data_IF_553283592782
#
_entry.id   IF_553283592782
#
_cell.length_a   1.000
_cell.length_b   1.000
_cell.length_c   1.000
_cell.angle_alpha   90.00
_cell.angle_beta   90.00
_cell.angle_gamma   90.00
#
_symmetry.space_group_name_H-M   'P 1'
#
loop_
_entity.id
_entity.type
_entity.pdbx_description
1 polymer ?
#
# COMPACT_ATOMS: atom_id res chain seq x y z
N UNK A 1 -8.72 26.14 5.03
CA UNK A 1 -9.88 25.68 3.88
C UNK A 1 -9.76 23.99 4.73
N UNK A 2 -10.25 23.45 4.67
CA UNK A 2 -10.28 21.42 5.04
C UNK A 2 -10.38 21.30 3.23
N UNK A 3 -9.20 20.62 3.31
CA UNK A 3 -8.55 19.69 2.25
C UNK A 3 -9.95 18.43 2.08
N UNK A 4 -10.44 19.06 0.97
CA UNK A 4 -11.90 18.06 -0.02
C UNK A 4 -10.77 16.91 0.10
N UNK A 5 -11.49 16.12 0.62
CA UNK A 5 -10.87 14.82 0.26
C UNK A 5 -10.58 13.77 1.44
N UNK A 6 -10.25 12.13 1.99
CA UNK A 6 -9.77 11.03 2.38
C UNK A 6 -8.72 11.02 2.72
N UNK A 7 -7.84 11.96 1.74
CA UNK A 7 -5.94 11.02 2.16
C UNK A 7 -5.68 12.84 2.23
N UNK A 8 -4.87 12.69 3.38
CA UNK A 8 -3.81 13.84 3.63
C UNK A 8 -2.83 13.01 4.43
N UNK A 9 -1.97 13.43 3.22
CA UNK A 9 -0.02 12.62 4.02
C UNK A 9 0.35 12.96 5.35
N UNK A 10 0.19 14.50 5.49
CA UNK A 10 1.11 14.91 6.81
C UNK A 10 -0.12 13.93 7.79
N UNK A 11 -1.71 13.34 8.22
CA UNK A 11 -2.04 12.26 8.75
C UNK A 11 -0.91 10.98 9.00
N UNK A 12 -0.03 10.62 8.10
CA UNK A 12 0.35 9.74 8.58
C UNK A 12 1.24 9.70 9.84
N UNK A 13 0.95 8.57 10.81
CA UNK A 13 2.48 8.43 11.32
C UNK A 13 3.91 7.90 11.30
N UNK A 14 3.61 7.42 9.77
CA UNK A 14 5.28 7.41 9.24
C UNK A 14 5.75 8.07 8.01
N UNK A 15 6.95 8.88 8.55
CA UNK A 15 8.02 9.94 7.49
C UNK A 15 7.28 9.97 6.17
N UNK A 16 7.73 10.86 5.41
CA UNK A 16 6.84 11.55 3.96
C UNK A 16 7.78 10.18 2.95
N UNK A 17 8.88 10.07 3.26
CA UNK A 17 10.32 9.25 2.38
C UNK A 17 9.59 7.85 2.49
N UNK A 18 9.07 7.12 3.91
CA UNK A 18 7.88 5.85 3.58
C UNK A 18 6.86 6.02 2.99
N UNK A 19 6.08 7.27 3.16
CA UNK A 19 4.94 7.29 2.30
C UNK A 19 5.16 7.02 1.05
N UNK A 20 5.97 7.67 0.65
CA UNK A 20 6.33 7.85 -1.13
C UNK A 20 6.81 6.92 -1.79
N UNK A 21 7.51 5.95 -0.77
CA UNK A 21 8.20 4.43 -1.07
C UNK A 21 7.06 3.61 -1.35
N UNK A 22 5.85 3.70 -0.06
CA UNK A 22 4.92 2.95 -0.28
C UNK A 22 3.92 3.42 -1.38
N UNK A 23 3.70 4.61 -1.88
CA UNK A 23 2.97 5.13 -3.00
C UNK A 23 3.46 3.92 -4.07
N UNK A 24 4.83 4.45 -4.70
CA UNK A 24 5.67 3.83 -6.11
C UNK A 24 5.52 2.48 -5.46
N UNK A 25 5.73 1.77 -4.74
CA UNK A 25 5.60 0.15 -5.04
C UNK A 25 3.79 0.04 -5.06
N UNK A 26 3.02 0.66 -4.54
CA UNK A 26 1.63 0.31 -5.06
C UNK A 26 1.52 0.48 -7.03
N UNK A 27 2.48 1.53 -7.55
CA UNK A 27 2.38 1.52 -9.33
C UNK A 27 3.53 0.14 -9.38
N UNK A 28 4.45 -0.06 -8.97
CA UNK A 28 5.44 -1.15 -9.24
C UNK A 28 4.73 -2.21 -9.12
N UNK A 29 3.68 -2.68 -8.19
CA UNK A 29 3.35 -3.70 -8.21
C UNK A 29 2.32 -4.59 -9.23
N UNK A 30 1.47 -3.65 -9.76
CA UNK A 30 0.72 -3.68 -10.95
C UNK A 30 1.44 -3.00 -11.95
N UNK A 31 1.93 -2.71 -12.36
CA UNK A 31 3.11 -1.75 -13.54
C UNK A 31 3.16 -3.35 -14.70
N UNK A 32 3.22 -4.54 -14.49
CA UNK A 32 3.25 -5.16 -15.66
C UNK A 32 2.35 -5.59 -16.05
N UNK A 33 0.75 -5.52 -15.13
CA UNK A 33 -0.89 -5.64 -15.78
C UNK A 33 -0.92 -4.09 -16.50
N UNK A 34 -0.87 -3.18 -15.69
CA UNK A 34 -1.44 -1.73 -15.96
C UNK A 34 -1.13 -1.41 -17.55
N UNK A 35 0.32 -1.46 -17.71
CA UNK A 35 0.82 -0.90 -19.09
C UNK A 35 0.30 -1.40 -20.41
N UNK A 36 0.23 -2.86 -20.58
CA UNK A 36 -0.65 -3.94 -21.32
C UNK A 36 -2.10 -3.35 -21.59
N UNK A 37 -2.59 -3.06 -20.35
CA UNK A 37 -3.89 -2.56 -20.34
C UNK A 37 -4.29 -1.02 -20.77
N UNK A 38 -3.10 -0.15 -20.44
CA UNK A 38 -3.20 1.57 -21.13
C UNK A 38 -2.95 1.27 -22.46
N UNK A 39 -2.15 0.45 -23.03
CA UNK A 39 -2.07 -0.01 -24.90
C UNK A 39 -3.46 -0.53 -24.88
N UNK A 40 -3.62 -1.29 -24.58
CA UNK A 40 -5.07 -1.99 -25.37
C UNK A 40 -6.49 -0.68 -25.69
N UNK A 41 -6.54 -0.22 -24.42
CA UNK A 41 -7.37 0.98 -24.42
C UNK A 41 -6.71 2.29 -25.20
N UNK A 42 -5.59 1.61 -25.84
CA UNK A 42 -5.04 3.19 -26.57
C UNK A 42 -4.37 4.10 -26.30
N UNK A 43 -3.83 3.86 -25.41
CA UNK A 43 -2.48 5.17 -25.01
C UNK A 43 -1.31 4.43 -26.30
N UNK A 44 -0.76 5.66 -26.80
CA UNK A 44 0.46 5.60 -27.86
C UNK A 44 1.12 6.64 -27.02
N UNK A 45 2.62 6.70 -28.26
CA UNK A 45 3.53 7.27 -27.93
C UNK A 45 3.32 8.79 -28.84
N UNK A 46 3.79 9.94 -28.10
CA UNK A 46 3.36 11.00 -29.19
C UNK A 46 2.07 11.95 -28.51
N UNK A 47 1.21 10.98 -27.42
CA UNK A 47 0.14 11.89 -26.90
C UNK A 47 -0.20 12.69 -25.66
N UNK A 48 -0.92 13.60 -25.29
CA UNK A 48 -0.97 14.22 -24.53
C UNK A 48 -1.68 13.15 -22.99
N UNK A 49 -1.18 12.97 -22.22
CA UNK A 49 -1.65 12.49 -20.79
C UNK A 49 -1.83 13.21 -19.77
N UNK A 50 -2.80 13.08 -19.14
CA UNK A 50 -3.18 13.55 -17.69
C UNK A 50 -3.22 12.49 -16.92
N UNK A 51 -2.19 12.15 -15.61
CA UNK A 51 -2.45 11.25 -14.41
C UNK A 51 -3.06 12.72 -13.42
N UNK A 52 -3.89 11.84 -13.47
CA UNK A 52 -5.24 12.29 -12.27
C UNK A 52 -4.93 12.24 -10.42
N UNK A 53 -3.97 12.90 -9.93
CA UNK A 53 -3.79 12.49 -8.46
C UNK A 53 -2.30 11.24 -8.52
N UNK A 54 -1.43 12.23 -9.54
CA UNK A 54 -0.07 11.46 -9.37
C UNK A 54 0.83 11.50 -8.57
N UNK A 55 0.51 11.34 -7.74
CA UNK A 55 1.20 11.68 -6.04
C UNK A 55 2.55 11.96 -6.20
N UNK A 56 3.89 10.91 -6.19
CA UNK A 56 5.45 11.41 -6.18
C UNK A 56 5.56 10.77 -7.88
N UNK A 57 5.15 10.87 -8.54
CA UNK A 57 4.92 10.73 -10.11
C UNK A 57 5.75 9.87 -10.57
N UNK A 58 5.86 8.24 -10.02
CA UNK A 58 5.96 7.36 -10.36
C UNK A 58 5.51 6.42 -11.68
N UNK A 59 4.12 6.67 -11.67
CA UNK A 59 3.49 6.31 -12.54
C UNK A 59 4.04 7.01 -14.11
N UNK A 60 3.76 8.34 -14.11
CA UNK A 60 4.59 9.05 -15.36
C UNK A 60 6.18 8.62 -15.75
N UNK A 61 7.04 8.58 -15.16
CA UNK A 61 8.48 7.95 -14.89
C UNK A 61 8.53 6.72 -15.68
N UNK A 62 7.44 5.87 -15.24
CA UNK A 62 7.37 4.64 -16.21
C UNK A 62 6.99 4.74 -17.18
N UNK A 63 5.77 5.26 -17.53
CA UNK A 63 5.36 5.66 -19.11
C UNK A 63 6.22 5.83 -19.85
N UNK A 64 7.04 7.09 -19.09
CA UNK A 64 8.09 8.07 -19.81
C UNK A 64 9.45 6.65 -20.79
N UNK A 65 9.59 5.75 -19.63
CA UNK A 65 10.58 5.03 -19.94
C UNK A 65 10.33 4.61 -21.08
N UNK A 66 9.02 3.86 -21.56
CA UNK A 66 8.33 2.39 -22.38
C UNK A 66 7.79 3.83 -23.74
N UNK A 67 7.53 5.09 -23.30
CA UNK A 67 6.78 6.14 -24.27
C UNK A 67 7.48 7.20 -24.11
N UNK A 68 8.77 7.44 -24.43
CA UNK A 68 9.48 8.47 -24.34
C UNK A 68 8.86 10.11 -25.13
N UNK A 69 8.48 9.89 -26.02
CA UNK A 69 7.63 11.23 -27.09
C UNK A 69 6.45 11.35 -26.65
N UNK A 70 5.95 10.69 -25.38
CA UNK A 70 4.30 11.09 -24.28
C UNK A 70 4.60 13.03 -23.44
N UNK A 71 3.34 13.76 -23.64
CA UNK A 71 3.43 14.56 -23.07
C UNK A 71 2.83 14.35 -21.53
N UNK A 72 3.39 14.31 -20.75
CA UNK A 72 2.46 13.92 -19.48
C UNK A 72 2.45 15.35 -18.61
N UNK A 73 1.57 15.15 -18.13
CA UNK A 73 0.77 15.87 -16.81
C UNK A 73 0.56 15.74 -15.74
N UNK A 74 1.14 15.51 -14.39
CA UNK A 74 0.63 15.17 -13.04
C UNK A 74 -0.41 16.01 -12.67
N UNK A 75 -1.57 15.79 -12.34
CA UNK A 75 -2.28 17.05 -11.59
C UNK A 75 -2.28 16.02 -10.00
N UNK A 76 -1.97 16.61 -8.70
CA UNK A 76 -1.82 16.32 -7.49
C UNK A 76 -2.21 17.21 -6.82
N UNK A 77 -2.99 17.09 -5.68
CA UNK A 77 -3.41 18.13 -4.59
C UNK A 77 -2.53 18.44 -3.21
N UNK A 78 -1.61 17.39 -3.27
CA UNK A 78 -0.78 18.00 -1.73
C UNK A 78 0.39 18.44 -2.50
N UNK A 79 0.42 19.65 -1.94
CA UNK A 79 2.26 20.41 -2.30
C UNK A 79 3.51 19.92 -2.17
N UNK A 80 3.04 18.87 -1.11
CA UNK A 80 4.61 18.62 -0.58
C UNK A 80 4.46 16.92 -1.99
N UNK A 81 4.13 16.24 -2.43
CA UNK A 81 3.71 15.39 -3.33
C UNK A 81 4.13 16.29 -4.45
N UNK A 82 3.43 17.22 -4.81
CA UNK A 82 3.70 18.27 -6.14
C UNK A 82 4.71 18.48 -6.10
N UNK A 83 6.08 19.01 -5.06
CA UNK A 83 7.13 19.28 -5.15
C UNK A 83 8.19 17.77 -5.47
N UNK A 84 7.88 16.70 -4.46
CA UNK A 84 8.50 15.24 -4.86
C UNK A 84 8.27 14.69 -6.17
N UNK A 85 6.70 14.80 -6.64
CA UNK A 85 6.53 14.49 -8.81
C UNK A 85 7.81 15.63 -9.52
N UNK A 86 7.97 17.10 -9.03
CA UNK A 86 8.57 18.11 -9.66
C UNK A 86 9.88 17.83 -9.63
N UNK A 87 10.55 17.29 -8.64
CA UNK A 87 11.77 16.82 -8.21
C UNK A 87 12.40 15.62 -9.03
N UNK A 88 11.52 14.71 -9.10
CA UNK A 88 11.49 13.04 -9.41
C UNK A 88 11.72 13.39 -10.89
N UNK A 89 10.93 14.21 -11.96
CA UNK A 89 10.97 14.67 -13.37
C UNK A 89 12.19 15.21 -13.50
N UNK A 90 12.75 16.27 -12.79
CA UNK A 90 14.16 17.06 -13.27
C UNK A 90 15.15 16.47 -13.06
N UNK A 91 15.14 15.58 -12.26
CA UNK A 91 16.07 14.36 -11.71
C UNK A 91 16.36 13.07 -12.18
N UNK A 92 15.34 13.13 -13.50
CA UNK A 92 15.08 11.97 -14.07
C UNK A 92 15.37 12.51 -15.69
N UNK A 93 15.40 13.90 -15.76
CA UNK A 93 15.17 14.45 -16.92
C UNK A 93 13.86 14.03 -18.01
N UNK A 94 12.79 14.22 -17.42
CA UNK A 94 11.79 13.82 -18.14
C UNK A 94 11.31 14.74 -19.19
N UNK A 95 11.64 15.01 -20.10
CA UNK A 95 11.23 15.98 -21.32
C UNK A 95 9.74 15.96 -21.17
N UNK A 96 9.18 17.21 -21.57
CA UNK A 96 7.74 16.71 -21.88
C UNK A 96 6.81 16.51 -20.59
N UNK A 97 6.97 16.57 -19.24
CA UNK A 97 6.44 16.55 -18.28
C UNK A 97 6.23 17.76 -17.35
N UNK A 98 5.14 18.01 -16.62
CA UNK A 98 5.22 18.64 -15.68
C UNK A 98 4.07 18.58 -14.38
N UNK A 99 3.94 18.95 -13.41
CA UNK A 99 2.61 18.78 -12.63
C UNK A 99 2.30 20.24 -12.23
N UNK A 100 1.54 19.72 -11.81
CA UNK A 100 0.23 21.08 -11.45
C UNK A 100 -0.45 20.57 -10.06
N UNK A 101 -0.63 21.68 -9.60
CA UNK A 101 -1.51 21.46 -8.08
C UNK A 101 -2.80 21.67 -8.25
N UNK A 102 -3.45 20.72 -7.95
CA UNK A 102 -5.07 21.30 -8.21
C UNK A 102 -5.70 19.52 -7.97
N UNK A 103 -7.09 19.81 -7.33
CA UNK A 103 -8.47 18.45 -7.54
C UNK A 103 -8.78 18.07 -9.29
N UNK A 104 -9.62 17.46 -8.85
CA UNK A 104 -9.37 15.94 -9.76
C UNK A 104 -11.08 16.94 -10.44
N UNK A 105 -12.14 17.87 -9.12
CA UNK A 105 -13.23 18.49 -8.86
C UNK A 105 -12.81 20.04 -9.76
N UNK A 106 -11.91 20.54 -9.28
CA UNK A 106 -11.26 21.65 -9.57
C UNK A 106 -9.62 21.81 -10.56
N UNK A 107 -9.44 21.03 -11.48
CA UNK A 107 -8.18 20.55 -12.15
C UNK A 107 -6.99 22.28 -12.68
N UNK A 108 -7.99 22.95 -13.23
CA UNK A 108 -7.17 23.99 -13.27
C UNK A 108 -6.49 24.03 -14.80
N UNK A 109 -7.00 23.17 -15.52
CA UNK A 109 -6.21 22.64 -16.98
C UNK A 109 -7.11 22.98 -18.05
N UNK A 110 -6.59 22.97 -19.32
CA UNK A 110 -7.67 24.03 -20.54
C UNK A 110 -8.26 22.35 -20.78
N UNK A 111 -9.89 22.98 -21.40
CA UNK A 111 -10.81 21.97 -21.44
C UNK A 111 -9.96 21.36 -23.44
N UNK A 112 -10.58 20.10 -23.62
CA UNK A 112 -10.14 19.49 -24.92
C UNK A 112 -8.60 19.64 -25.27
N UNK A 113 -7.51 19.28 -24.24
CA UNK A 113 -6.13 18.96 -24.25
C UNK A 113 -5.43 17.93 -23.54
N UNK A 114 -6.16 16.29 -23.14
CA UNK A 114 -5.75 15.59 -23.18
C UNK A 114 -6.26 14.57 -24.41
N UNK A 115 -5.43 13.21 -24.83
CA UNK A 115 -6.08 12.37 -25.84
C UNK A 115 -6.16 10.72 -24.55
N UNK A 116 -5.38 10.94 -23.67
CA UNK A 116 -5.68 10.37 -22.20
C UNK A 116 -5.77 10.47 -21.18
N UNK A 117 -6.41 10.33 -20.07
CA UNK A 117 -6.43 10.47 -18.59
C UNK A 117 -5.96 8.77 -17.75
N UNK A 118 -5.65 8.93 -16.86
CA UNK A 118 -5.32 7.74 -16.14
C UNK A 118 -5.74 8.78 -14.52
N UNK A 119 -6.26 8.00 -13.88
CA UNK A 119 -6.65 8.37 -12.61
C UNK A 119 -6.85 7.37 -11.73
N UNK A 120 -5.85 6.45 -10.91
CA UNK A 120 -5.52 5.56 -9.84
C UNK A 120 -5.56 5.52 -8.36
N UNK A 121 -6.30 4.89 -7.90
CA UNK A 121 -6.12 4.38 -6.44
C UNK A 121 -6.68 6.11 -6.03
N UNK A 122 -7.35 7.03 -6.73
CA UNK A 122 -7.99 8.08 -6.23
C UNK A 122 -9.36 8.60 -5.93
N UNK A 123 -10.36 8.24 -6.53
CA UNK A 123 -11.67 7.98 -7.07
C UNK A 123 -12.26 7.69 -5.12
N UNK A 124 -11.78 6.92 -5.05
CA UNK A 124 -12.17 6.47 -3.57
C UNK A 124 -12.01 7.28 -2.41
N UNK A 125 -11.45 8.36 -3.02
CA UNK A 125 -10.59 9.48 -1.17
C UNK A 125 -11.65 10.61 -2.14
N UNK A 126 -12.08 10.64 -2.85
CA UNK A 126 -13.22 11.89 -3.92
C UNK A 126 -14.37 11.88 -3.46
N UNK A 127 -14.94 13.12 -2.27
CA UNK A 127 -16.05 13.37 -2.23
C UNK A 127 -17.27 13.31 -2.96
N UNK A 128 -17.31 13.97 -4.36
CA UNK A 128 -18.02 13.64 -5.59
C UNK A 128 -17.43 13.29 -6.37
N UNK A 129 -17.60 12.19 -6.48
CA UNK A 129 -16.42 11.37 -8.12
C UNK A 129 -17.09 11.67 -9.17
N UNK A 130 -18.89 11.90 -9.46
CA UNK A 130 -19.56 12.29 -10.81
C UNK A 130 -18.96 14.28 -11.13
N UNK A 131 -18.81 14.35 -10.08
CA UNK A 131 -18.47 15.61 -10.18
C UNK A 131 -16.84 15.83 -11.12
N UNK A 132 -16.36 15.15 -9.88
CA UNK A 132 -14.53 15.53 -10.53
C UNK A 132 -14.55 14.53 -12.02
N UNK A 133 -15.19 13.56 -12.37
CA UNK A 133 -15.53 12.50 -13.51
C UNK A 133 -15.77 13.36 -15.07
N UNK A 134 -17.14 14.66 -14.57
CA UNK A 134 -17.79 15.52 -15.21
C UNK A 134 -16.72 16.78 -15.41
N UNK A 135 -15.72 16.98 -14.57
CA UNK A 135 -14.44 17.79 -14.59
C UNK A 135 -13.26 17.55 -15.79
N UNK A 136 -13.24 16.28 -15.26
CA UNK A 136 -12.19 15.75 -16.32
C UNK A 136 -12.44 15.37 -17.08
N UNK A 137 -14.10 14.74 -18.02
CA UNK A 137 -14.49 14.79 -19.29
C UNK A 137 -14.15 15.81 -19.71
N UNK A 138 -14.34 17.06 -19.65
CA UNK A 138 -13.83 18.30 -20.17
C UNK A 138 -12.88 18.63 -20.69
N UNK A 139 -11.61 18.10 -20.28
CA UNK A 139 -9.58 17.76 -20.00
C UNK A 139 -10.12 16.82 -21.53
N UNK A 140 -10.57 16.21 -22.04
CA UNK A 140 -10.49 15.18 -22.72
C UNK A 140 -11.25 15.73 -24.22
N UNK A 141 -10.03 15.15 -25.14
CA UNK A 141 -10.01 15.42 -26.66
C UNK A 141 -11.37 14.78 -27.15
N UNK A 142 -11.69 15.14 -28.28
CA UNK A 142 -13.11 14.17 -28.97
C UNK A 142 -12.16 12.88 -28.79
N UNK A 143 -13.35 11.66 -28.50
CA UNK A 143 -13.15 10.39 -28.74
C UNK A 143 -11.70 9.79 -27.43
N UNK A 144 -11.33 11.03 -26.50
CA UNK A 144 -10.32 10.96 -25.59
C UNK A 144 -10.87 9.95 -24.40
N UNK A 145 -9.63 9.65 -23.93
CA UNK A 145 -10.04 8.21 -22.88
C UNK A 145 -9.91 8.29 -21.41
N UNK A 146 -10.51 8.02 -20.54
CA UNK A 146 -9.93 7.73 -19.23
C UNK A 146 -10.09 6.50 -18.71
N UNK A 147 -8.80 5.89 -18.27
CA UNK A 147 -8.70 5.06 -17.28
C UNK A 147 -9.17 5.14 -15.70
N UNK A 148 -10.15 4.52 -15.20
CA UNK A 148 -9.88 4.59 -14.06
C UNK A 148 -9.59 3.44 -13.03
N UNK A 149 -8.42 3.24 -12.42
CA UNK A 149 -8.14 1.90 -11.40
C UNK A 149 -8.01 2.54 -10.08
N UNK A 150 -9.12 1.34 -9.42
CA UNK A 150 -9.46 1.56 -7.70
C UNK A 150 -9.70 0.62 -7.20
N UNK A 151 -9.69 0.62 -5.85
CA UNK A 151 -9.86 -0.50 -4.63
C UNK A 151 -11.22 -0.73 -4.87
N UNK A 152 -11.56 -1.88 -4.25
CA UNK A 152 -12.71 -2.37 -3.36
C UNK A 152 -12.57 -3.36 -2.13
N UNK A 153 -12.41 -2.66 -1.22
CA UNK A 153 -12.22 -3.11 0.36
C UNK A 153 -12.66 -4.38 0.87
N UNK A 154 -13.74 -4.64 -0.19
CA UNK A 154 -14.82 -5.87 0.31
C UNK A 154 -14.08 -7.22 -0.45
N UNK A 155 -13.25 -7.22 -1.42
CA UNK A 155 -12.57 -7.57 -2.20
C UNK A 155 -10.71 -7.30 -2.34
N UNK A 156 -10.49 -6.54 -1.30
CA UNK A 156 -9.35 -5.85 -1.35
C UNK A 156 -7.92 -7.23 -1.52
N UNK A 157 -6.70 -7.34 -0.65
CA UNK A 157 -6.06 -8.46 -0.56
C UNK A 157 -6.62 -9.57 0.22
N UNK A 158 -6.11 -10.84 -0.29
CA UNK A 158 -6.80 -12.13 0.53
C UNK A 158 -5.32 -12.68 0.08
N UNK A 159 -5.62 -14.27 1.45
CA UNK A 159 -4.08 -14.49 1.47
C UNK A 159 -4.52 -16.43 1.56
N UNK A 160 -3.73 -17.13 1.30
CA UNK A 160 -3.62 -18.52 1.59
C UNK A 160 -2.56 -18.91 2.26
N UNK A 161 -2.28 -19.59 3.61
CA UNK A 161 -3.51 -19.91 4.53
C UNK A 161 -4.17 -18.25 4.84
N UNK A 162 -5.33 -18.03 4.98
CA UNK A 162 -6.55 -17.25 5.34
C UNK A 162 -5.69 -16.51 6.96
N UNK A 163 -4.98 -14.93 6.74
CA UNK A 163 -4.97 -13.82 7.40
C UNK A 163 -5.93 -13.27 8.84
N UNK A 164 -6.65 -14.40 9.20
CA UNK A 164 -8.22 -13.55 10.02
C UNK A 164 -8.08 -11.91 10.20
N UNK A 165 -7.01 -11.35 10.62
CA UNK A 165 -6.98 -10.09 11.13
C UNK A 165 -7.38 -9.07 10.30
N UNK A 166 -6.88 -9.06 8.45
CA UNK A 166 -7.57 -8.92 7.52
C UNK A 166 -8.63 -8.29 7.58
N UNK A 167 -10.18 -9.22 7.77
CA UNK A 167 -11.36 -8.89 7.49
C UNK A 167 -11.21 -7.70 8.55
N UNK A 168 -10.52 -7.35 9.98
CA UNK A 168 -11.33 -6.29 10.88
C UNK A 168 -10.15 -5.11 10.30
N UNK A 169 -8.96 -4.99 9.70
CA UNK A 169 -8.23 -4.12 9.49
C UNK A 169 -9.01 -3.70 7.95
N UNK A 170 -9.84 -4.42 7.30
CA UNK A 170 -10.23 -4.12 5.81
C UNK A 170 -11.62 -2.77 6.56
N UNK A 171 -12.16 -3.77 7.52
CA UNK A 171 -13.52 -2.65 7.87
C UNK A 171 -13.02 -1.94 9.01
N UNK A 172 -11.99 -1.56 9.57
CA UNK A 172 -11.44 -0.26 10.31
C UNK A 172 -11.21 0.39 9.20
N UNK A 173 -10.45 0.68 8.15
CA UNK A 173 -9.71 1.54 6.91
C UNK A 173 -11.41 1.60 6.30
N UNK A 174 -12.48 0.86 5.67
CA UNK A 174 -13.63 1.28 5.45
C UNK A 174 -14.43 2.18 5.97
N UNK A 175 -14.23 2.28 7.40
CA UNK A 175 -14.95 2.85 8.53
C UNK A 175 -14.91 4.24 8.99
N UNK A 176 -12.54 4.34 9.12
CA UNK A 176 -12.29 5.64 8.75
C UNK A 176 -12.37 5.95 7.42
N UNK A 177 -12.52 5.73 6.63
CA UNK A 177 -12.18 6.70 4.45
C UNK A 177 -13.60 7.23 4.54
N UNK A 178 -14.96 6.29 5.08
CA UNK A 178 -16.22 7.03 5.26
C UNK A 178 -16.27 8.00 5.76
N UNK A 179 -15.60 8.18 7.13
CA UNK A 179 -15.88 9.39 7.85
C UNK A 179 -15.12 10.21 7.35
N UNK A 180 -14.40 10.87 6.52
CA UNK A 180 -13.62 11.45 5.86
C UNK A 180 -14.40 11.81 4.29
N UNK A 181 -15.31 11.13 4.21
CA UNK A 181 -16.22 11.59 3.00
C UNK A 181 -15.76 10.46 1.78
N UNK A 182 -14.90 9.31 1.87
CA UNK A 182 -14.62 9.14 0.68
C UNK A 182 -15.40 7.34 0.51
N UNK A 183 -15.55 6.77 -0.71
CA UNK A 183 -15.80 5.60 -0.84
C UNK A 183 -14.77 3.95 -1.15
N UNK A 184 -14.72 3.71 0.33
CA UNK A 184 -13.47 2.51 0.12
C UNK A 184 -13.96 1.30 -0.97
N UNK A 185 -14.94 1.30 -1.17
CA UNK A 185 -15.54 0.20 -1.92
C UNK A 185 -16.13 0.51 -3.53
N UNK A 186 -15.65 1.90 -4.09
CA UNK A 186 -16.06 2.39 -5.43
C UNK A 186 -15.88 1.82 -6.25
N UNK A 187 -14.65 0.63 -6.61
CA UNK A 187 -13.98 -0.38 -7.53
C UNK A 187 -15.35 -0.23 -8.28
N UNK A 188 -15.89 -1.52 -7.92
CA UNK A 188 -17.27 -2.45 -8.67
C UNK A 188 -18.39 -1.36 -9.20
N UNK A 189 -18.08 -0.04 -8.84
CA UNK A 189 -18.99 1.23 -9.11
C UNK A 189 -18.89 2.07 -10.14
N UNK A 190 -17.38 2.08 -10.46
CA UNK A 190 -16.73 2.70 -11.35
C UNK A 190 -17.46 3.08 -12.57
N UNK A 191 -17.83 1.67 -13.26
CA UNK A 191 -18.72 1.96 -14.76
C UNK A 191 -20.09 2.77 -14.58
N UNK A 192 -20.74 2.96 -13.31
CA UNK A 192 -21.91 3.69 -13.22
C UNK A 192 -21.50 5.06 -13.04
N UNK A 193 -20.33 5.61 -12.25
CA UNK A 193 -19.90 6.79 -12.17
C UNK A 193 -19.22 7.13 -13.25
N UNK A 194 -18.71 6.83 -14.21
CA UNK A 194 -18.44 7.04 -15.53
C UNK A 194 -20.00 7.32 -16.62
N UNK A 195 -21.27 6.47 -16.34
CA UNK A 195 -22.26 6.80 -16.92
C UNK A 195 -23.06 7.93 -16.84
N UNK A 196 -22.83 8.23 -15.38
CA UNK A 196 -23.58 9.34 -14.39
C UNK A 196 -22.82 10.82 -15.09
N UNK A 197 -21.07 10.48 -15.07
CA UNK A 197 -20.67 11.54 -15.79
C UNK A 197 -20.99 12.22 -17.31
N UNK A 198 -21.69 11.17 -17.97
CA UNK A 198 -22.03 11.56 -19.52
C UNK A 198 -20.82 10.74 -20.03
N UNK A 199 -20.27 9.64 -20.18
CA UNK A 199 -18.73 9.32 -20.66
C UNK A 199 -19.55 7.53 -21.06
N UNK A 200 -18.86 7.79 -22.38
CA UNK A 200 -19.50 5.92 -23.16
C UNK A 200 -18.26 5.20 -21.89
N UNK A 201 -19.25 3.59 -21.82
CA UNK A 201 -18.55 2.62 -20.84
C UNK A 201 -17.38 1.91 -21.82
N UNK A 202 -16.60 2.00 -22.09
CA UNK A 202 -15.57 0.94 -23.21
C UNK A 202 -14.96 0.09 -22.90
N UNK A 203 -14.85 -0.26 -21.30
CA UNK A 203 -14.45 -1.46 -21.02
C UNK A 203 -14.80 -1.58 -19.30
N UNK A 204 -14.85 -2.81 -18.83
CA UNK A 204 -14.48 -2.52 -17.47
C UNK A 204 -13.93 -4.30 -17.12
N UNK A 205 -12.89 -4.02 -16.28
CA UNK A 205 -11.95 -5.34 -16.18
C UNK A 205 -11.72 -5.45 -14.55
N UNK A 206 -11.32 -6.65 -14.35
CA UNK A 206 -10.44 -6.74 -12.47
C UNK A 206 -9.08 -7.22 -12.84
N UNK A 207 -8.09 -6.37 -12.81
CA UNK A 207 -6.28 -6.69 -12.65
C UNK A 207 -6.33 -7.85 -11.78
N UNK A 208 -5.41 -8.59 -11.67
CA UNK A 208 -5.21 -9.36 -9.77
C UNK A 208 -3.46 -9.76 -10.07
N UNK A 209 -2.87 -8.76 -9.10
CA UNK A 209 -1.87 -9.37 -8.66
C UNK A 209 -1.66 -10.72 -7.66
N UNK A 210 -0.55 -11.65 -7.90
CA UNK A 210 -0.37 -12.74 -7.44
C UNK A 210 0.81 -12.92 -6.70
N UNK A 211 1.02 -13.55 -5.81
CA UNK A 211 2.64 -13.52 -5.25
C UNK A 211 3.47 -14.82 -5.84
N UNK A 212 2.57 -15.89 -6.39
CA UNK A 212 3.26 -16.74 -7.30
C UNK A 212 3.63 -16.61 -8.16
N UNK A 213 3.62 -15.23 -9.04
CA UNK A 213 3.98 -14.26 -10.37
C UNK A 213 4.97 -13.72 -9.96
N UNK A 214 4.75 -12.42 -8.74
CA UNK A 214 5.52 -11.57 -8.57
C UNK A 214 6.39 -11.23 -6.91
N UNK A 215 6.44 -12.61 -6.29
CA UNK A 215 6.91 -12.53 -5.57
C UNK A 215 6.08 -11.96 -4.00
N UNK A 216 6.66 -12.36 -2.57
CA UNK A 216 5.62 -11.50 -1.69
C UNK A 216 6.07 -10.04 -1.29
N UNK A 217 7.27 -9.73 -1.68
CA UNK A 217 7.76 -8.42 -1.54
C UNK A 217 7.25 -7.13 -1.70
N UNK A 218 6.70 -7.52 -3.52
CA UNK A 218 5.82 -6.01 -3.63
C UNK A 218 4.80 -6.04 -3.01
N UNK A 219 4.20 -6.84 -2.17
CA UNK A 219 3.19 -6.98 -1.59
C UNK A 219 3.13 -6.01 -0.63
N UNK A 220 4.03 -7.00 0.32
CA UNK A 220 4.27 -6.14 1.52
C UNK A 220 4.84 -4.63 1.50
N UNK A 221 5.34 -4.29 0.30
CA UNK A 221 5.89 -2.86 0.41
C UNK A 221 4.60 -2.09 -0.23
N UNK A 222 3.91 -2.54 -1.15
CA UNK A 222 2.57 -1.51 -1.13
C UNK A 222 1.83 -1.69 -0.50
N UNK A 223 1.12 -2.41 0.40
CA UNK A 223 0.56 -2.63 1.73
C UNK A 223 0.90 -1.46 2.59
N UNK A 224 2.59 -1.66 3.18
CA UNK A 224 3.10 -0.82 3.94
C UNK A 224 2.62 -1.14 5.54
N UNK A 225 3.37 -1.01 6.41
CA UNK A 225 2.96 -0.55 7.96
C UNK A 225 2.17 0.35 8.01
N UNK A 226 2.31 1.30 7.66
CA UNK A 226 1.43 3.27 7.91
C UNK A 226 -0.23 3.20 7.92
N UNK A 227 -0.71 2.88 6.72
CA UNK A 227 -2.38 2.39 7.22
C UNK A 227 -2.52 1.52 8.55
N UNK A 228 -2.09 0.38 8.98
CA UNK A 228 -2.62 -0.30 10.21
C UNK A 228 -2.34 0.55 11.33
N UNK A 229 -1.29 1.22 11.37
CA UNK A 229 -0.71 1.97 13.15
C UNK A 229 -1.58 3.26 12.73
N UNK A 230 -1.68 3.95 11.75
CA UNK A 230 -2.41 5.07 11.50
C UNK A 230 -4.04 4.84 12.18
N UNK A 231 -4.81 3.57 11.85
CA UNK A 231 -5.89 2.91 12.08
C UNK A 231 -6.04 2.77 13.73
N UNK A 232 -4.76 2.15 14.27
CA UNK A 232 -4.77 2.26 15.60
C UNK A 232 -4.41 4.02 16.52
N UNK A 233 -3.65 4.58 15.51
CA UNK A 233 -4.03 5.59 16.39
C UNK A 233 -4.72 6.50 16.16
N UNK A 234 -5.71 6.57 15.57
CA UNK A 234 -7.02 7.13 14.82
C UNK A 234 -7.86 6.33 16.01
N UNK A 235 -8.09 5.29 16.82
CA UNK A 235 -8.81 4.69 17.11
C UNK A 235 -9.97 3.63 16.43
N UNK A 236 -9.55 3.53 15.03
CA UNK A 236 -10.53 2.66 14.27
C UNK A 236 -10.12 1.03 14.41
N UNK A 237 -8.48 0.96 14.64
CA UNK A 237 -8.21 -0.37 15.02
C UNK A 237 -7.69 -0.23 16.13
N UNK A 238 -7.86 -1.81 16.99
CA UNK A 238 -7.01 -2.01 18.66
C UNK A 238 -6.07 -2.50 18.28
N UNK A 239 -4.43 -2.31 19.09
CA UNK A 239 -3.23 -2.66 18.93
C UNK A 239 -3.26 -4.15 19.04
N UNK A 240 -3.88 -5.09 19.78
CA UNK A 240 -4.17 -6.31 19.92
C UNK A 240 -4.55 -6.91 18.60
N UNK A 241 -5.43 -6.83 17.24
CA UNK A 241 -5.74 -6.67 16.32
C UNK A 241 -4.62 -6.40 15.59
N UNK A 242 -3.55 -5.39 15.79
CA UNK A 242 -2.34 -5.45 14.76
C UNK A 242 -1.24 -6.08 14.60
N UNK A 243 -0.90 -6.40 16.14
CA UNK A 243 -0.26 -7.88 16.87
C UNK A 243 -0.69 -9.07 16.03
N UNK A 244 -2.10 -9.26 16.44
CA UNK A 244 -2.50 -10.63 15.96
C UNK A 244 -2.37 -10.23 14.38
N UNK A 245 -2.69 -9.77 13.77
CA UNK A 245 -2.13 -9.41 11.78
C UNK A 245 -0.69 -9.72 11.74
N UNK A 246 0.11 -9.20 12.44
CA UNK A 246 1.63 -9.36 12.37
C UNK A 246 1.70 -10.60 12.14
N UNK A 247 1.49 -11.04 13.93
CA UNK A 247 1.92 -12.96 13.52
C UNK A 247 1.01 -13.82 12.77
N UNK A 248 -0.02 -13.51 12.31
CA UNK A 248 -0.81 -14.76 11.79
C UNK A 248 -0.23 -14.43 10.26
N UNK A 249 0.46 -12.86 9.88
CA UNK A 249 0.72 -12.64 8.59
C UNK A 249 2.27 -13.30 8.43
N UNK A 250 3.27 -13.47 9.40
CA UNK A 250 4.49 -13.91 9.67
C UNK A 250 4.61 -15.25 9.15
N UNK A 251 3.38 -15.84 10.25
CA UNK A 251 2.99 -17.12 10.14
C UNK A 251 2.73 -17.88 8.42
N UNK A 252 1.45 -16.97 7.69
CA UNK A 252 1.20 -17.75 6.69
C UNK A 252 2.36 -17.27 5.88
N UNK A 253 3.08 -16.39 5.57
CA UNK A 253 4.54 -16.20 4.74
C UNK A 253 5.71 -17.26 5.07
N UNK A 254 5.20 -18.04 6.01
CA UNK A 254 6.31 -19.18 6.11
C UNK A 254 5.69 -20.33 5.92
N UNK A 255 4.39 -20.45 5.65
CA UNK A 255 3.84 -21.81 5.04
C UNK A 255 3.81 -22.12 3.88
N UNK A 256 4.64 -23.15 3.13
CA UNK A 256 5.08 -23.68 2.08
C UNK A 256 3.73 -23.46 1.37
N UNK A 257 3.84 -22.98 -0.09
CA UNK A 257 2.67 -22.90 -0.90
C UNK A 257 1.80 -21.65 -0.43
N UNK A 258 2.25 -20.58 -0.05
CA UNK A 258 1.30 -19.76 0.72
C UNK A 258 1.13 -18.89 -0.45
N UNK A 259 0.03 -17.65 -0.64
CA UNK A 259 -0.50 -17.07 -1.73
C UNK A 259 -0.74 -15.87 -1.21
N UNK A 260 -0.43 -15.00 -2.20
CA UNK A 260 -1.03 -13.19 -1.58
C UNK A 260 -2.04 -12.99 -2.88
N UNK A 261 -2.86 -12.63 -2.77
CA UNK A 261 -4.04 -11.94 -4.18
C UNK A 261 -4.33 -10.10 -4.16
N UNK A 262 -4.39 -9.71 -4.66
CA UNK A 262 -5.02 -8.19 -4.79
C UNK A 262 -5.15 -7.80 -5.98
N UNK A 263 -6.80 -7.59 -6.31
CA UNK A 263 -7.38 -7.22 -6.85
C UNK A 263 -7.44 -5.78 -7.39
N UNK A 264 -7.01 -5.53 -8.31
CA UNK A 264 -7.75 -3.80 -8.90
C UNK A 264 -8.68 -3.39 -9.83
N UNK A 265 -9.95 -2.96 -9.70
CA UNK A 265 -10.76 -2.59 -10.85
C UNK A 265 -10.68 -1.59 -11.86
N UNK A 266 -10.95 -1.79 -12.83
CA UNK A 266 -10.75 -1.05 -14.25
C UNK A 266 -12.05 -0.55 -14.67
N UNK A 267 -12.05 0.55 -14.82
CA UNK A 267 -13.59 1.22 -15.84
C UNK A 267 -12.42 2.28 -17.02
N UNK A 268 -13.07 1.64 -18.09
CA UNK A 268 -12.28 2.68 -18.95
C UNK A 268 -13.66 3.89 -19.97
N UNK A 269 -13.42 4.78 -19.65
CA UNK A 269 -14.27 6.07 -20.43
C UNK A 269 -14.10 6.55 -21.13
N UNK A 270 -15.08 6.82 -22.56
CA UNK A 270 -14.57 7.45 -23.54
C UNK A 270 -15.31 8.36 -23.95
N UNK A 271 -15.22 10.05 -24.32
CA UNK A 271 -15.46 10.98 -24.34
C UNK A 271 -16.59 11.22 -25.58
N UNK A 272 -17.56 10.92 -25.39
CA UNK A 272 -18.54 10.64 -26.48
C UNK A 272 -19.63 11.67 -26.75
N UNK A 273 -19.85 11.96 -28.17
CA UNK A 273 -20.52 12.90 -28.67
C UNK A 273 -22.15 13.50 -27.89
N UNK A 274 -22.58 11.70 -27.68
CA UNK A 274 -23.60 12.00 -26.80
C UNK A 274 -23.62 10.82 -25.70
N UNK A 275 -24.13 10.69 -24.52
CA UNK A 275 -24.26 10.03 -23.43
C UNK A 275 -24.94 8.31 -24.19
N UNK A 276 -24.21 7.52 -23.71
CA UNK A 276 -25.00 5.96 -24.53
C UNK A 276 -25.36 4.87 -23.50
N UNK A 277 -26.77 5.00 -23.57
CA UNK A 277 -27.43 3.86 -22.72
C UNK A 277 -27.02 2.54 -22.81
N UNK A 278 -26.62 1.96 -21.74
CA UNK A 278 -26.39 0.54 -21.91
C UNK A 278 -24.86 -0.20 -22.20
N UNK A 279 -24.34 -0.97 -21.50
CA UNK A 279 -23.17 -1.53 -20.89
C UNK A 279 -23.24 -2.83 -21.96
N UNK A 280 -22.52 -2.63 -23.17
CA UNK A 280 -22.16 -4.28 -24.18
C UNK A 280 -20.89 -4.96 -22.92
N UNK A 281 -20.86 -6.00 -23.22
CA UNK A 281 -20.03 -7.08 -22.54
C UNK A 281 -18.80 -7.54 -23.48
N UNK A 282 -17.86 -7.81 -23.32
CA UNK A 282 -16.58 -8.11 -24.34
C UNK A 282 -16.83 -9.25 -24.63
N UNK A 283 -15.86 -9.42 -25.70
CA UNK A 283 -15.55 -11.36 -25.73
C UNK A 283 -13.98 -11.64 -25.34
N UNK A 284 -14.16 -12.61 -24.81
CA UNK A 284 -12.85 -13.98 -23.83
C UNK A 284 -12.16 -13.82 -24.70
N UNK A 285 -10.93 -13.96 -25.02
CA UNK A 285 -10.32 -15.52 -25.51
C UNK A 285 -9.23 -15.41 -24.33
N UNK A 286 -9.04 -16.76 -24.11
CA UNK A 286 -8.12 -17.45 -22.95
C UNK A 286 -6.96 -18.71 -23.05
N UNK A 287 -5.38 -18.34 -23.47
CA UNK A 287 -4.94 -18.98 -23.25
C UNK A 287 -3.46 -18.45 -22.81
N UNK A 288 -2.62 -18.82 -21.63
CA UNK A 288 -1.67 -19.14 -21.64
C UNK A 288 -1.47 -19.88 -19.93
N UNK A 289 -0.17 -21.08 -20.20
CA UNK A 289 0.54 -21.59 -19.43
C UNK A 289 1.34 -21.47 -18.32
N UNK A 290 1.76 -21.76 -17.53
CA UNK A 290 2.88 -21.43 -16.63
C UNK A 290 3.85 -22.64 -16.28
N UNK A 291 4.95 -21.77 -16.27
CA UNK A 291 6.39 -22.85 -15.95
C UNK A 291 7.29 -22.25 -14.03
N UNK A 292 8.04 -23.56 -13.99
CA UNK A 292 8.04 -24.01 -12.47
C UNK A 292 9.24 -23.20 -12.10
N UNK A 293 9.42 -23.57 -10.59
CA UNK A 293 10.22 -23.53 -9.36
C UNK A 293 11.83 -23.19 -9.36
N UNK A 294 12.29 -23.03 -8.22
CA UNK A 294 13.40 -23.15 -7.94
C UNK A 294 13.93 -22.88 -6.45
N UNK A 295 14.39 -23.80 -5.26
CA UNK A 295 14.52 -23.74 -3.80
C UNK A 295 15.39 -23.11 -3.67
N UNK A 296 15.55 -22.32 -2.23
CA UNK A 296 15.73 -23.24 -0.74
C UNK A 296 16.96 -23.44 -0.05
N UNK A 297 16.75 -22.71 1.37
CA UNK A 297 17.96 -23.16 2.51
C UNK A 297 18.51 -21.42 3.12
N UNK A 298 18.66 -22.06 3.97
CA UNK A 298 18.88 -21.79 5.69
C UNK A 298 20.02 -21.90 6.55
N UNK A 299 20.20 -21.44 7.52
CA UNK A 299 20.73 -21.16 8.69
C UNK A 299 21.72 -20.11 9.62
N UNK A 300 21.61 -20.41 10.74
CA UNK A 300 21.94 -19.88 11.82
C UNK A 300 23.06 -19.46 12.84
N UNK A 301 23.11 -18.14 14.11
CA UNK A 301 24.47 -18.72 14.51
C UNK A 301 24.57 -17.66 15.47
N UNK A 302 25.20 -17.37 16.66
CA UNK A 302 24.32 -16.89 17.76
C UNK A 302 25.31 -15.67 18.40
N UNK A 303 24.67 -14.33 19.03
CA UNK A 303 25.41 -13.61 19.35
C UNK A 303 26.01 -13.33 20.70
N UNK A 304 27.02 -12.35 21.03
CA UNK A 304 28.16 -12.39 22.26
C UNK A 304 27.52 -10.83 22.71
N UNK A 305 28.14 -10.53 24.08
CA UNK A 305 27.40 -9.43 24.76
C UNK A 305 27.68 -8.18 24.45
N UNK A 306 26.95 -6.97 24.27
CA UNK A 306 26.76 -5.50 24.02
C UNK A 306 25.72 -5.16 24.58
N UNK A 307 25.52 -4.11 24.77
CA UNK A 307 24.64 -3.32 25.33
C UNK A 307 23.73 -3.14 24.17
N UNK A 308 22.01 -2.85 24.77
CA UNK A 308 21.12 -3.04 23.97
C UNK A 308 20.94 -2.13 22.47
N UNK A 309 21.78 -1.05 22.22
CA UNK A 309 22.00 -0.45 21.49
C UNK A 309 22.88 -1.16 20.79
N UNK A 310 23.70 -1.48 20.87
CA UNK A 310 24.89 -2.35 20.44
C UNK A 310 24.34 -3.71 19.29
N UNK A 311 23.33 -4.17 20.56
CA UNK A 311 22.77 -5.41 19.97
C UNK A 311 21.33 -4.64 18.65
N UNK A 312 20.76 -4.20 19.06
CA UNK A 312 19.84 -3.13 17.79
C UNK A 312 20.68 -2.92 16.63
N UNK A 313 21.93 -2.30 17.00
CA UNK A 313 22.81 -1.46 15.84
C UNK A 313 23.30 -3.03 15.15
N UNK A 314 23.05 -4.23 15.48
CA UNK A 314 23.73 -5.45 14.95
C UNK A 314 22.49 -6.12 14.22
N UNK A 315 21.45 -6.23 14.72
CA UNK A 315 20.17 -6.48 14.02
C UNK A 315 19.38 -6.21 13.31
N UNK A 316 19.85 -4.91 12.74
CA UNK A 316 19.42 -3.69 12.36
C UNK A 316 20.15 -4.21 10.80
N UNK A 317 21.93 -3.75 11.20
CA UNK A 317 22.73 -3.80 10.46
C UNK A 317 22.38 -5.57 9.26
N UNK A 318 22.50 -6.53 10.11
CA UNK A 318 21.79 -8.05 9.32
C UNK A 318 20.66 -7.55 8.46
N UNK A 319 19.47 -7.23 8.94
CA UNK A 319 17.80 -7.14 8.34
C UNK A 319 18.45 -6.35 6.72
N UNK A 320 18.76 -5.05 7.15
CA UNK A 320 19.54 -3.78 6.24
C UNK A 320 20.46 -4.08 4.91
N UNK A 321 21.31 -5.69 5.67
CA UNK A 321 22.72 -5.61 4.62
C UNK A 321 22.64 -5.04 3.30
N UNK A 322 21.44 -5.66 2.48
CA UNK A 322 21.41 -4.96 0.56
C UNK A 322 21.33 -3.64 0.64
N UNK A 323 20.62 -2.80 1.81
CA UNK A 323 19.90 -1.48 1.61
C UNK A 323 20.88 -1.06 2.24
N UNK A 324 21.80 -0.96 2.90
CA UNK A 324 23.00 -0.26 3.76
C UNK A 324 23.93 -0.24 2.86
N UNK A 325 23.88 -1.25 1.59
CA UNK A 325 25.10 -1.31 0.74
C UNK A 325 25.14 -0.59 -0.65
N UNK A 326 23.54 -0.42 -0.98
CA UNK A 326 23.00 0.53 -1.68
C UNK A 326 23.07 1.99 -1.70
N UNK A 327 22.81 2.16 -0.09
CA UNK A 327 23.15 3.93 0.48
C UNK A 327 24.48 3.85 0.45
N UNK A 328 25.52 2.86 0.34
CA UNK A 328 26.73 3.08 0.44
C UNK A 328 27.34 3.08 1.69
N UNK A 329 26.83 3.13 2.87
CA UNK A 329 26.82 2.77 4.60
C UNK A 329 27.27 1.34 4.81
N UNK A 330 28.61 1.85 5.84
CA UNK A 330 29.10 0.50 6.54
C UNK A 330 28.23 -0.50 7.07
N UNK A 331 27.86 0.73 8.09
CA UNK A 331 26.65 -0.08 9.65
C UNK A 331 25.40 0.76 9.70
N UNK A 332 25.00 0.63 10.54
CA UNK A 332 23.92 1.39 10.83
C UNK A 332 24.23 2.54 12.43
N UNK A 333 23.92 3.08 12.42
CA UNK A 333 24.68 4.45 13.05
C UNK A 333 23.51 5.22 14.43
N UNK A 334 23.84 5.10 15.35
CA UNK A 334 23.17 5.64 16.42
C UNK A 334 21.68 6.45 16.68
N UNK A 335 22.05 7.59 15.99
CA UNK A 335 21.10 8.29 15.18
C UNK A 335 19.86 7.69 14.07
N UNK A 336 20.25 6.20 13.28
CA UNK A 336 19.75 6.28 11.73
C UNK A 336 17.95 5.67 12.85
N UNK A 337 17.22 6.16 11.61
CA UNK A 337 15.70 5.80 12.00
C UNK A 337 15.69 4.17 11.09
N UNK A 338 15.31 3.17 11.83
CA UNK A 338 15.17 2.37 10.80
C UNK A 338 13.61 2.03 10.28
N UNK A 339 12.95 3.21 10.48
CA UNK A 339 11.74 3.39 8.90
C UNK A 339 12.62 4.11 8.01
N UNK A 340 13.67 4.83 8.16
CA UNK A 340 14.85 5.51 7.23
C UNK A 340 15.53 4.48 6.00
N UNK A 341 16.15 3.77 7.02
CA UNK A 341 16.93 2.28 6.48
C UNK A 341 15.43 1.32 5.87
N UNK A 342 14.27 2.06 5.79
CA UNK A 342 13.24 0.94 4.90
C UNK A 342 12.55 -0.16 5.93
N UNK A 343 12.65 -0.18 6.83
CA UNK A 343 11.58 -0.96 7.87
C UNK A 343 10.72 -1.01 7.35
N UNK A 344 10.26 -2.60 7.04
CA UNK A 344 8.54 -3.08 6.94
C UNK A 344 8.16 -3.69 7.57
N UNK A 345 6.67 -3.89 7.73
CA UNK A 345 6.06 -4.92 8.72
C UNK A 345 6.67 -6.06 9.26
N UNK A 346 7.27 -6.47 8.51
CA UNK A 346 8.11 -7.59 8.51
C UNK A 346 9.51 -7.73 8.91
N UNK A 347 10.37 -7.17 8.32
CA UNK A 347 11.39 -6.43 9.68
C UNK A 347 11.40 -6.05 11.31
N UNK A 348 10.15 -5.36 10.99
CA UNK A 348 9.91 -4.71 12.63
C UNK A 348 9.73 -6.08 13.21
N UNK A 349 8.92 -6.79 12.77
CA UNK A 349 8.37 -8.62 13.85
C UNK A 349 9.89 -8.95 13.59
N UNK A 350 10.71 -9.27 12.88
CA UNK A 350 12.49 -10.04 13.18
C UNK A 350 13.28 -9.43 14.07
N UNK A 351 12.91 -7.98 14.36
CA UNK A 351 13.37 -7.05 14.76
C UNK A 351 12.90 -7.20 16.32
N UNK A 352 11.47 -7.04 16.77
CA UNK A 352 11.07 -7.57 17.54
C UNK A 352 10.91 -9.00 18.52
N UNK A 353 11.02 -9.94 17.85
CA UNK A 353 11.55 -11.14 18.50
C UNK A 353 12.69 -11.23 18.63
N UNK A 354 13.87 -10.51 17.90
CA UNK A 354 15.31 -10.82 18.07
C UNK A 354 15.62 -9.89 19.40
N UNK A 355 14.81 -8.78 19.58
CA UNK A 355 14.83 -7.88 20.97
C UNK A 355 14.33 -8.95 22.29
N UNK A 356 13.02 -9.25 21.78
CA UNK A 356 12.70 -10.31 22.99
C UNK A 356 13.12 -11.41 23.44
N UNK A 357 14.30 -12.41 22.25
CA UNK A 357 15.06 -13.38 22.59
C UNK A 357 16.23 -13.02 23.19
N UNK A 358 16.88 -11.94 23.01
CA UNK A 358 17.61 -11.37 23.77
C UNK A 358 17.85 -10.14 25.04
N UNK A 359 16.57 -9.77 25.46
CA UNK A 359 16.04 -9.06 26.69
C UNK A 359 15.05 -10.03 27.28
N UNK A 360 14.51 -10.48 26.91
CA UNK A 360 13.26 -10.94 27.89
C UNK A 360 11.99 -10.17 27.10
N UNK A 361 11.80 -9.33 26.57
CA UNK A 361 11.18 -8.23 26.50
C UNK A 361 10.36 -7.70 25.52
N UNK A 362 9.63 -7.85 25.33
CA UNK A 362 8.44 -7.65 24.16
C UNK A 362 7.85 -5.95 24.46
N UNK A 363 8.71 -5.38 22.92
CA UNK A 363 8.57 -4.06 22.77
C UNK A 363 7.15 -3.96 21.47
N UNK A 364 6.47 -3.03 22.15
CA UNK A 364 4.99 -2.90 21.05
C UNK A 364 5.59 -2.78 19.91
N UNK A 365 5.27 -3.00 18.61
CA UNK A 365 5.75 -2.93 17.58
C UNK A 365 5.45 -1.79 16.63
N UNK A 366 4.41 -1.00 17.50
CA UNK A 366 4.30 0.19 16.94
C UNK A 366 5.59 1.17 17.55
N UNK A 367 6.28 0.89 18.48
CA UNK A 367 7.32 1.98 19.04
C UNK A 367 8.67 1.20 18.20
N UNK A 368 8.53 0.29 17.21
CA UNK A 368 9.55 -0.39 16.23
C UNK A 368 9.01 0.52 15.45
N UNK A 369 8.05 0.66 15.10
CA UNK A 369 7.60 1.25 13.55
C UNK A 369 7.87 2.70 13.90
N UNK A 370 7.52 3.32 15.24
CA UNK A 370 7.86 4.19 15.54
C UNK A 370 9.14 5.17 14.88
N UNK A 371 8.80 6.63 13.88
CA UNK A 371 10.22 7.45 13.10
C UNK A 371 11.34 7.97 13.86
N UNK A 372 11.81 6.74 15.04
CA UNK A 372 12.58 7.46 16.41
C UNK A 372 13.92 7.18 15.85
N UNK A 373 15.26 7.73 16.32
CA UNK A 373 16.47 6.80 16.09
C UNK A 373 16.62 5.38 17.36
N UNK A 374 17.69 4.95 16.65
CA UNK A 374 17.86 3.79 17.27
C UNK A 374 18.46 4.13 18.65
N UNK A 375 18.67 4.76 19.57
CA UNK A 375 19.17 5.34 20.50
C UNK A 375 17.82 5.48 21.45
N UNK A 376 16.60 5.75 20.62
CA UNK A 376 15.66 6.32 21.75
C UNK A 376 14.66 5.20 21.51
N UNK A 377 15.20 4.02 20.56
CA UNK A 377 14.29 3.02 20.57
C UNK A 377 14.96 1.67 21.65
N UNK A 378 16.51 1.94 21.72
CA UNK A 378 17.01 1.37 23.07
C UNK A 378 16.80 1.53 23.94
N UNK A 379 15.96 3.45 24.33
CA UNK A 379 15.88 3.73 26.04
C UNK A 379 14.64 2.85 26.05
N UNK A 380 13.46 2.69 25.46
CA UNK A 380 12.26 2.29 25.50
C UNK A 380 12.50 1.03 25.71
N UNK A 381 13.61 -0.22 24.84
CA UNK A 381 13.80 -1.55 25.30
C UNK A 381 14.46 -1.73 26.81
N UNK A 382 15.53 -0.53 27.10
CA UNK A 382 16.14 -0.71 28.42
C UNK A 382 14.73 -0.36 29.60
N UNK A 383 14.23 0.39 29.42
CA UNK A 383 12.92 0.86 30.53
C UNK A 383 12.21 -0.03 30.46
N UNK A 384 11.72 -0.76 29.50
CA UNK A 384 10.72 -2.33 29.59
C UNK A 384 11.35 -3.35 30.34
N UNK A 385 12.63 -3.53 30.03
CA UNK A 385 13.27 -4.65 30.41
C UNK A 385 13.52 -4.47 32.35
N UNK A 386 13.58 -2.99 32.51
CA UNK A 386 13.88 -2.60 33.78
C UNK A 386 12.55 -3.02 34.90
N UNK A 387 11.51 -3.31 33.83
CA UNK A 387 10.03 -3.20 34.84
C UNK A 387 9.50 -4.67 35.53
N UNK A 388 10.69 -5.53 34.61
CA UNK A 388 10.80 -6.86 35.08
C UNK A 388 11.45 -7.17 36.27
N UNK A 389 11.20 -7.02 37.34
CA UNK A 389 11.48 -8.08 38.71
C UNK A 389 11.03 -9.37 38.63
N UNK A 390 12.08 -10.72 39.11
CA UNK A 390 11.56 -11.71 39.04
C UNK A 390 10.94 -12.34 39.83
N UNK A 391 9.43 -12.73 39.47
CA UNK A 391 8.84 -13.60 40.22
C UNK A 391 9.01 -14.92 40.63
N UNK A 392 10.03 -14.82 41.85
CA UNK A 392 10.11 -15.96 42.02
C UNK A 392 8.34 -17.52 42.35
N UNK A 393 8.73 -17.91 41.36
CA UNK A 393 7.41 -19.07 41.84
C UNK A 393 7.81 -19.81 42.57
N UNK A 394 7.14 -19.61 43.72
CA UNK A 394 6.73 -21.00 44.92
C UNK A 394 6.38 -21.75 44.06
N UNK A 395 6.64 -23.05 44.13
CA UNK A 395 5.66 -24.13 43.90
C UNK A 395 5.09 -24.85 45.57
N UNK A 396 3.43 -24.58 45.87
CA UNK A 396 3.54 -25.23 46.86
C UNK A 396 2.46 -26.25 46.15
N UNK A 397 2.43 -27.49 46.31
CA UNK A 397 2.25 -28.70 45.99
C UNK A 397 0.90 -29.15 47.25
N UNK A 398 -0.16 -28.76 47.16
CA UNK A 398 -1.53 -29.47 47.65
C UNK A 398 -3.03 -29.52 47.33
N UNK A 399 -3.38 -30.61 46.44
CA UNK A 399 -4.80 -30.59 46.98
C UNK A 399 -5.43 -30.62 45.59
N UNK A 400 -7.13 -31.40 44.56
CA UNK A 400 -7.79 -31.09 44.32
C UNK A 400 -8.45 -31.39 43.30
N UNK A 401 -8.19 -32.57 42.80
CA UNK A 401 -9.45 -33.13 42.03
C UNK A 401 -10.80 -32.93 41.79
N UNK A 402 -11.09 -32.12 40.71
CA UNK A 402 -12.24 -32.08 39.95
C UNK A 402 -12.28 -32.52 39.03
N UNK A 403 -12.84 -33.79 38.32
CA UNK A 403 -13.56 -33.59 36.92
C UNK A 403 -14.34 -32.59 36.11
N UNK A 404 -14.40 -32.94 34.65
CA UNK A 404 -14.98 -32.29 33.63
C UNK A 404 -16.44 -32.57 33.93
N UNK A 405 -17.42 -31.70 33.29
CA UNK A 405 -18.75 -32.06 33.77
C UNK A 405 -19.32 -32.29 31.89
N UNK A 406 -20.08 -33.04 31.55
CA UNK A 406 -19.94 -33.54 30.01
C UNK A 406 -21.25 -32.44 29.70
N UNK A 407 -21.13 -32.02 28.07
CA UNK A 407 -21.78 -31.12 27.71
C UNK A 407 -22.99 -32.05 26.70
N UNK A 408 -24.42 -31.50 26.97
CA UNK A 408 -25.48 -32.46 26.48
C UNK A 408 -25.76 -31.52 25.34
N UNK A 409 -25.92 -32.84 23.86
CA UNK A 409 -26.97 -31.74 23.26
C UNK A 409 -28.05 -31.34 23.13
N UNK A 410 -28.12 -30.79 22.56
CA UNK A 410 -29.51 -29.73 22.66
C UNK A 410 -29.70 -28.86 21.09
N UNK A 411 -31.00 -29.63 19.83
CA UNK A 411 -31.11 -28.93 18.86
C UNK A 411 -31.85 -27.64 18.22
N UNK A 412 -31.51 -26.93 17.91
CA UNK A 412 -32.27 -26.08 16.85
C UNK A 412 -31.15 -25.55 16.11
#
# INVERSE_FOLDING_TARGET
MKQSGSYDVSSFATSLDTEIRRLNAQVDLFWSLEYPLYQRYGLRDGMDVLDCGCGPGRLIELLKEKMPGLRCTGLEMDPVLVKAASRLFAERGLKGCRVVQGTAEKPGLDENSFDFIIMRIVLEHVPDPVLALRSLRRLLKAKGRIVLIDNDFDFHLRTWPPVPQLDRLYEAYRASRRKDGGDPCIGRRLPRHLAEAGMGVAGYEVEIAHSALLGDNPFLRAEGAGIPAQLVHSGFLDGGTLEGLTRSGRAMLLEPGHSIVRPLFVAVGEKTARPSSGVAAPDTDASRKPSAETKGAGAEGPVGPGGTLAMLQAVAAEIFKDKLKEAGKKRVEPGDSLVDLGMDSLSALDLQEKIKDSTGTLVPLEKILDNIPLTDLAKHVDKASAGKAPEQETVDASSGKKKPKAWEEGEI
#
